data_IF_896317701051
#
_entry.id   IF_896317701051
#
_cell.length_a   1.000
_cell.length_b   1.000
_cell.length_c   1.000
_cell.angle_alpha   90.00
_cell.angle_beta   90.00
_cell.angle_gamma   90.00
#
_symmetry.space_group_name_H-M   'P 1'
#
loop_
_entity.id
_entity.type
_entity.pdbx_description
1 polymer ?
#
# COMPACT_ATOMS: atom_id res chain seq x y z
N UNK A 1 27.13 25.35 -25.99
CA UNK A 1 26.53 25.21 -24.96
C UNK A 1 25.05 24.60 -24.61
N UNK A 2 24.30 24.77 -26.18
CA UNK A 2 23.13 24.49 -26.68
C UNK A 2 22.79 23.06 -26.99
N UNK A 3 23.73 22.19 -27.81
CA UNK A 3 23.84 20.90 -28.13
C UNK A 3 23.76 20.00 -26.97
N UNK A 4 24.04 19.99 -25.84
CA UNK A 4 24.58 19.10 -24.73
C UNK A 4 22.84 19.37 -24.21
N UNK A 5 21.86 20.38 -23.59
CA UNK A 5 20.83 20.22 -23.56
C UNK A 5 19.84 19.71 -24.36
N UNK A 6 19.67 20.52 -25.54
CA UNK A 6 19.30 18.56 -26.76
C UNK A 6 19.03 17.66 -26.45
N UNK A 7 20.40 17.20 -26.13
CA UNK A 7 20.86 15.61 -26.64
C UNK A 7 20.33 15.57 -24.69
N UNK A 8 20.52 15.91 -24.02
CA UNK A 8 20.06 15.33 -22.82
C UNK A 8 18.34 15.20 -22.58
N UNK A 9 17.73 16.00 -23.30
CA UNK A 9 16.35 16.36 -23.16
C UNK A 9 15.63 15.37 -24.25
N UNK A 10 16.46 14.76 -25.07
CA UNK A 10 16.09 13.47 -25.93
C UNK A 10 15.88 12.34 -25.61
N UNK A 11 17.10 12.27 -24.31
CA UNK A 11 17.17 10.87 -22.92
C UNK A 11 15.71 10.29 -22.77
N UNK A 12 15.08 11.30 -22.28
CA UNK A 12 13.63 11.48 -21.62
C UNK A 12 12.86 10.99 -22.12
N UNK A 13 12.99 11.68 -23.70
CA UNK A 13 11.63 11.70 -24.63
C UNK A 13 11.95 10.47 -25.59
N UNK A 14 13.32 9.74 -25.28
CA UNK A 14 13.22 8.20 -26.37
C UNK A 14 12.46 7.02 -24.79
N UNK A 15 13.30 7.51 -23.63
CA UNK A 15 12.74 7.08 -22.50
C UNK A 15 11.34 6.58 -22.04
N UNK A 16 10.78 8.06 -22.29
CA UNK A 16 9.15 7.72 -22.37
C UNK A 16 8.37 6.63 -23.59
N UNK A 17 9.15 7.59 -24.88
CA UNK A 17 8.28 6.59 -25.81
C UNK A 17 8.67 4.70 -25.96
N UNK A 18 9.91 4.54 -25.39
CA UNK A 18 10.23 2.97 -25.00
C UNK A 18 9.40 2.79 -23.75
N UNK A 19 9.04 3.52 -22.97
CA UNK A 19 8.45 3.15 -21.46
C UNK A 19 6.89 3.18 -22.12
N UNK A 20 5.96 3.60 -23.17
CA UNK A 20 4.91 3.32 -23.51
C UNK A 20 5.06 2.53 -24.57
N UNK A 21 5.71 2.04 -25.37
CA UNK A 21 5.80 1.07 -26.17
C UNK A 21 5.54 -0.46 -25.35
N UNK A 22 6.44 -0.47 -23.92
CA UNK A 22 6.57 -1.43 -23.29
C UNK A 22 5.42 -1.99 -22.84
N UNK A 23 4.74 -0.91 -21.87
CA UNK A 23 3.50 -0.89 -21.01
C UNK A 23 2.33 -1.37 -22.40
N UNK A 24 2.52 -1.10 -23.40
CA UNK A 24 1.71 -1.81 -24.56
C UNK A 24 1.44 -2.80 -25.37
N UNK A 25 2.97 -3.47 -24.88
CA UNK A 25 3.34 -4.88 -24.81
C UNK A 25 2.71 -5.74 -24.02
N UNK A 26 2.83 -5.16 -22.46
CA UNK A 26 2.37 -5.73 -21.62
C UNK A 26 1.03 -6.25 -21.55
N UNK A 27 0.48 -7.56 -21.65
CA UNK A 27 -1.39 -8.10 -20.96
C UNK A 27 -1.63 -7.72 -19.88
N UNK A 28 -2.22 -6.64 -20.27
CA UNK A 28 -3.02 -6.16 -18.80
C UNK A 28 -4.38 -7.28 -19.01
N UNK A 29 -4.35 -7.66 -17.09
CA UNK A 29 -5.13 -8.45 -16.86
C UNK A 29 -6.58 -8.07 -17.17
N UNK A 30 -7.38 -9.27 -17.53
CA UNK A 30 -9.13 -8.58 -17.22
C UNK A 30 -9.41 -8.38 -16.38
N UNK A 31 -10.57 -7.66 -16.63
CA UNK A 31 -11.47 -7.04 -15.56
C UNK A 31 -11.58 -8.68 -14.71
N UNK A 32 -12.06 -9.48 -15.30
CA UNK A 32 -12.20 -10.91 -14.13
C UNK A 32 -10.97 -11.07 -13.39
N UNK A 33 -9.95 -11.36 -14.25
CA UNK A 33 -8.17 -11.28 -13.18
C UNK A 33 -8.02 -10.45 -12.03
N UNK A 34 -8.69 -9.38 -12.48
CA UNK A 34 -8.71 -8.50 -11.31
C UNK A 34 -9.47 -7.84 -10.12
N UNK A 35 -10.54 -8.76 -10.95
CA UNK A 35 -11.66 -8.85 -9.85
C UNK A 35 -11.13 -9.97 -8.94
N UNK A 36 -10.65 -11.22 -9.11
CA UNK A 36 -10.08 -12.36 -8.04
C UNK A 36 -8.76 -11.40 -7.09
N UNK A 37 -8.02 -11.31 -8.08
CA UNK A 37 -6.97 -10.46 -7.14
C UNK A 37 -7.54 -9.45 -6.02
N UNK A 38 -8.34 -8.52 -6.44
CA UNK A 38 -8.83 -7.69 -5.53
C UNK A 38 -9.57 -8.22 -4.52
N UNK A 39 -9.89 -9.43 -4.61
CA UNK A 39 -10.74 -10.13 -3.88
C UNK A 39 -9.80 -10.70 -2.92
N UNK A 40 -8.72 -11.75 -3.48
CA UNK A 40 -7.88 -11.90 -2.49
C UNK A 40 -6.79 -10.97 -1.67
N UNK A 41 -6.41 -9.84 -1.98
CA UNK A 41 -5.92 -8.80 -1.40
C UNK A 41 -6.96 -8.50 -0.55
N UNK A 42 -7.84 -7.82 -0.55
CA UNK A 42 -9.34 -7.64 0.09
C UNK A 42 -9.37 -8.34 1.36
N UNK A 43 -9.26 -9.64 1.17
CA UNK A 43 -9.72 -10.38 2.27
C UNK A 43 -8.46 -10.34 3.49
N UNK A 44 -7.22 -10.56 2.40
CA UNK A 44 -5.96 -10.62 3.39
C UNK A 44 -5.88 -9.35 3.76
N UNK A 45 -5.93 -7.72 3.21
CA UNK A 45 -6.17 -6.83 4.57
C UNK A 45 -6.97 -6.81 5.30
N UNK A 46 -8.25 -7.06 5.42
CA UNK A 46 -9.34 -7.78 6.19
C UNK A 46 -8.92 -8.20 7.67
N UNK A 47 -8.13 -9.24 7.13
CA UNK A 47 -7.92 -10.27 8.02
C UNK A 47 -6.63 -9.62 8.88
N UNK A 48 -5.15 -8.95 8.49
CA UNK A 48 -4.64 -8.15 8.85
C UNK A 48 -4.89 -7.27 9.81
N UNK A 49 -5.95 -6.31 9.00
CA UNK A 49 -6.34 -5.18 9.80
C UNK A 49 -7.29 -5.70 11.36
N UNK A 50 -7.65 -6.28 10.82
CA UNK A 50 -9.01 -7.40 12.02
C UNK A 50 -7.87 -7.78 13.26
N UNK A 51 -6.95 -8.22 13.13
CA UNK A 51 -5.77 -9.18 14.24
C UNK A 51 -5.11 -7.83 14.51
N UNK A 52 -4.85 -6.72 13.75
CA UNK A 52 -4.05 -5.56 14.56
C UNK A 52 -4.98 -4.77 15.28
N UNK A 53 -6.42 -4.98 15.12
CA UNK A 53 -7.65 -4.09 15.87
C UNK A 53 -7.59 -5.10 17.40
N UNK A 54 -7.69 -6.01 16.70
CA UNK A 54 -7.98 -6.81 18.59
C UNK A 54 -6.57 -7.02 19.28
N UNK A 55 -5.85 -7.38 18.79
CA UNK A 55 -4.28 -6.73 19.56
C UNK A 55 -4.70 -5.62 20.17
N UNK A 56 -4.22 -4.38 19.47
CA UNK A 56 -4.77 -2.79 20.08
C UNK A 56 -5.69 -3.07 20.87
N UNK A 57 -7.01 -3.84 20.80
CA UNK A 57 -8.16 -3.40 21.35
C UNK A 57 -7.82 -4.15 22.99
N UNK A 58 -7.40 -5.39 22.70
CA UNK A 58 -6.84 -6.35 24.61
C UNK A 58 -6.16 -5.20 25.08
N UNK A 59 -5.05 -4.73 24.92
CA UNK A 59 -3.99 -3.84 25.79
C UNK A 59 -4.63 -2.78 25.81
N UNK A 60 -5.74 -2.34 25.76
CA UNK A 60 -5.90 -1.05 26.27
C UNK A 60 -6.87 -1.51 27.68
N UNK A 61 -7.20 -2.01 27.75
CA UNK A 61 -8.56 -2.02 29.15
C UNK A 61 -7.64 -2.48 30.09
N UNK A 62 -6.67 -3.31 30.03
CA UNK A 62 -6.03 -3.65 31.49
C UNK A 62 -5.08 -2.77 32.07
N UNK A 63 -4.68 -1.36 31.52
CA UNK A 63 -4.16 0.07 31.72
C UNK A 63 -5.53 1.44 32.51
N UNK A 64 -6.48 0.89 31.66
CA UNK A 64 -7.50 1.96 32.76
C UNK A 64 -8.13 1.00 33.82
N UNK A 65 -8.48 -0.09 33.98
CA UNK A 65 -8.65 -1.24 34.94
C UNK A 65 -7.45 -1.33 35.96
N UNK A 66 -6.20 -0.96 35.89
CA UNK A 66 -4.96 -1.42 36.91
C UNK A 66 -4.90 0.21 37.63
N UNK A 67 -5.10 0.98 36.62
CA UNK A 67 -4.92 2.20 37.54
C UNK A 67 -6.41 2.76 38.26
N UNK A 68 -7.71 2.51 37.69
CA UNK A 68 -8.80 2.60 38.60
C UNK A 68 -8.56 1.63 39.78
N UNK A 69 -7.79 0.36 40.10
CA UNK A 69 -7.61 -0.70 41.64
C UNK A 69 -6.63 0.49 42.64
N UNK A 70 -5.71 0.88 41.46
CA UNK A 70 -4.74 1.85 42.39
C UNK A 70 -5.61 3.30 43.09
N UNK A 71 -6.66 3.52 42.91
CA UNK A 71 -7.32 4.91 43.42
C UNK A 71 -8.15 4.06 44.42
N UNK A 72 -8.56 2.84 44.82
CA UNK A 72 -9.63 1.98 45.69
C UNK A 72 -8.64 1.43 46.62
N UNK A 73 -7.11 1.80 46.67
CA UNK A 73 -6.64 1.57 47.86
C UNK A 73 -5.87 2.96 48.83
N UNK A 74 -7.19 3.68 49.42
CA UNK A 74 -6.56 4.94 50.24
C UNK A 74 -7.23 4.33 51.74
#
# INVERSE_FOLDING_TARGET
MSDTFQELADIPKDFVRDGMQFVNRCTKPDKREFLKISQAVGVGFVIMGAIGYFVKLSELPPIMSATLGALHEP
#
